data_IF_980671048137
#
_entry.id   IF_980671048137
#
_cell.length_a   1.000
_cell.length_b   1.000
_cell.length_c   1.000
_cell.angle_alpha   90.00
_cell.angle_beta   90.00
_cell.angle_gamma   90.00
#
_symmetry.space_group_name_H-M   'P 1'
#
loop_
_entity.id
_entity.type
_entity.pdbx_description
1 polymer ?
#
# COMPACT_ATOMS: atom_id res chain seq x y z
N UNK A 1 -19.93 -55.60 -8.43
CA UNK A 1 -20.16 -56.78 -6.98
C UNK A 1 -19.87 -55.75 -6.06
N UNK A 2 -20.38 -56.12 -4.53
CA UNK A 2 -20.79 -55.52 -3.29
C UNK A 2 -19.45 -55.37 -2.21
N UNK A 3 -18.97 -54.80 -1.97
CA UNK A 3 -19.36 -54.75 -0.56
C UNK A 3 -18.55 -53.09 0.06
N UNK A 4 -19.40 -52.74 1.19
CA UNK A 4 -19.55 -51.94 2.62
C UNK A 4 -18.83 -52.67 3.08
N UNK A 5 -18.62 -51.93 4.04
CA UNK A 5 -18.16 -52.66 5.39
C UNK A 5 -17.32 -51.03 6.77
N UNK A 6 -17.05 -51.17 7.63
CA UNK A 6 -18.24 -50.89 8.40
C UNK A 6 -17.80 -50.14 9.80
N UNK A 7 -18.62 -49.24 10.73
CA UNK A 7 -18.32 -48.23 11.67
C UNK A 7 -17.48 -49.23 12.63
N UNK A 8 -16.89 -48.50 14.06
CA UNK A 8 -17.36 -48.33 14.95
C UNK A 8 -15.79 -47.42 15.92
N UNK A 9 -16.29 -46.34 16.38
CA UNK A 9 -16.23 -46.14 17.92
C UNK A 9 -14.86 -45.28 18.40
N UNK A 10 -15.13 -44.43 19.24
CA UNK A 10 -13.51 -43.35 19.92
C UNK A 10 -13.57 -44.59 21.28
N UNK A 11 -12.60 -44.36 21.71
CA UNK A 11 -12.72 -43.54 23.24
C UNK A 11 -11.81 -42.23 23.23
N UNK A 12 -11.57 -41.46 24.69
CA UNK A 12 -11.64 -40.18 25.09
C UNK A 12 -10.07 -40.20 25.58
N UNK A 13 -9.21 -39.09 25.98
CA UNK A 13 -8.44 -38.53 26.89
C UNK A 13 -7.90 -37.35 26.76
N UNK A 14 -8.42 -36.45 27.66
CA UNK A 14 -7.94 -34.99 28.48
C UNK A 14 -6.94 -34.52 27.55
N UNK A 15 -6.86 -33.25 27.48
CA UNK A 15 -5.80 -31.93 27.24
C UNK A 15 -4.38 -31.77 28.09
N UNK A 16 -3.35 -31.46 27.34
CA UNK A 16 -3.02 -29.92 28.11
C UNK A 16 -1.94 -29.21 26.71
N UNK A 17 -1.59 -28.18 26.83
CA UNK A 17 -0.73 -27.25 26.71
C UNK A 17 -0.50 -27.47 25.30
N UNK A 18 -0.09 -26.59 24.37
CA UNK A 18 0.73 -25.95 23.05
C UNK A 18 0.27 -25.28 22.08
N UNK A 19 -0.28 -23.93 22.54
CA UNK A 19 -0.87 -23.15 21.30
C UNK A 19 1.14 -22.68 20.85
N UNK A 20 0.84 -23.02 19.55
CA UNK A 20 1.39 -22.07 18.29
C UNK A 20 0.40 -22.43 17.31
N UNK A 21 -0.46 -21.75 16.73
CA UNK A 21 -1.63 -21.51 15.86
C UNK A 21 -0.87 -20.63 14.62
N UNK A 22 -0.89 -21.42 13.56
CA UNK A 22 -0.88 -21.07 12.33
C UNK A 22 -2.14 -21.29 11.75
N UNK A 23 -2.99 -20.38 11.36
CA UNK A 23 -4.12 -20.63 10.56
C UNK A 23 -4.88 -18.95 10.00
N UNK A 24 -4.42 -18.55 8.67
CA UNK A 24 -4.96 -17.68 8.24
C UNK A 24 -6.41 -18.21 7.19
N UNK A 25 -7.48 -17.55 8.59
CA UNK A 25 -8.74 -18.38 7.53
C UNK A 25 -10.13 -18.43 8.94
N UNK A 26 -10.43 -17.25 9.36
CA UNK A 26 -11.94 -16.49 9.70
C UNK A 26 -12.10 -15.02 9.84
N UNK A 27 -12.80 -14.52 8.48
CA UNK A 27 -13.11 -13.38 8.87
C UNK A 27 -14.87 -13.83 9.74
N UNK A 28 -14.43 -13.15 11.00
CA UNK A 28 -15.47 -12.50 11.94
C UNK A 28 -15.91 -11.38 12.28
N UNK A 29 -17.01 -10.80 12.12
CA UNK A 29 -17.84 -9.52 12.24
C UNK A 29 -17.74 -9.69 13.70
N UNK A 30 -17.03 -8.39 14.20
CA UNK A 30 -16.96 -7.84 15.18
C UNK A 30 -17.71 -6.69 15.34
N UNK A 31 -18.97 -6.19 15.46
CA UNK A 31 -19.71 -5.49 15.89
C UNK A 31 -19.28 -5.21 17.69
N UNK A 32 -18.52 -4.06 17.46
CA UNK A 32 -18.41 -3.19 18.37
C UNK A 32 -17.00 -2.45 18.55
N UNK A 33 -16.75 -1.15 17.61
CA UNK A 33 -16.03 0.03 17.93
C UNK A 33 -17.04 1.38 18.64
N UNK A 34 -16.65 1.28 20.28
CA UNK A 34 -17.18 2.96 21.02
C UNK A 34 -16.38 3.84 20.20
N UNK A 35 -17.51 4.77 19.87
CA UNK A 35 -16.93 6.44 19.25
C UNK A 35 -15.59 7.04 19.81
N UNK A 36 -14.96 6.45 18.92
CA UNK A 36 -13.35 7.05 18.82
C UNK A 36 -13.80 8.79 18.60
N UNK A 37 -13.52 9.51 19.80
CA UNK A 37 -12.77 11.13 20.08
C UNK A 37 -12.29 11.05 18.66
N UNK A 38 -12.66 12.63 17.68
CA UNK A 38 -11.65 13.01 16.51
C UNK A 38 -10.36 13.42 17.74
N UNK A 39 -9.79 12.72 17.37
CA UNK A 39 -7.86 12.87 17.87
C UNK A 39 -7.75 13.91 16.74
N UNK A 40 -7.97 15.21 17.48
CA UNK A 40 -7.19 16.43 16.38
C UNK A 40 -5.73 16.14 17.23
N UNK A 41 -4.84 15.34 16.87
CA UNK A 41 -4.03 15.19 17.43
C UNK A 41 -2.86 15.83 16.37
N UNK A 42 -1.82 16.58 16.72
CA UNK A 42 -0.73 17.98 16.73
C UNK A 42 -0.42 17.24 15.36
N UNK A 43 -0.85 17.94 14.56
CA UNK A 43 -0.11 18.26 13.20
C UNK A 43 1.34 18.78 13.36
N UNK A 44 2.25 18.22 13.83
CA UNK A 44 3.59 18.77 13.86
C UNK A 44 3.82 19.32 12.39
N UNK A 45 4.27 20.31 12.29
CA UNK A 45 4.91 21.11 10.88
C UNK A 45 6.20 20.55 11.00
N UNK A 46 6.86 19.42 10.84
CA UNK A 46 8.26 19.01 10.25
C UNK A 46 8.35 18.76 8.92
N UNK A 47 8.66 20.37 8.22
CA UNK A 47 9.01 20.06 6.99
C UNK A 47 7.93 19.29 6.19
N UNK A 48 7.51 20.34 5.00
CA UNK A 48 6.13 19.91 4.21
C UNK A 48 7.49 19.36 3.12
N UNK A 49 7.75 18.30 2.99
CA UNK A 49 8.59 17.52 2.16
C UNK A 49 8.33 17.52 0.29
N UNK A 50 8.53 18.52 -0.25
CA UNK A 50 7.73 18.83 -1.50
C UNK A 50 8.37 17.57 -2.34
N UNK A 51 7.33 16.54 -3.17
CA UNK A 51 8.26 15.07 -4.31
C UNK A 51 7.74 16.18 -5.30
N UNK A 52 8.93 15.57 -6.42
CA UNK A 52 8.92 16.16 -8.00
C UNK A 52 9.43 15.10 -8.58
N UNK A 53 9.42 14.69 -9.96
CA UNK A 53 9.80 13.97 -10.72
C UNK A 53 11.37 13.98 -11.16
N UNK A 54 12.37 13.23 -10.61
CA UNK A 54 13.40 13.95 -11.32
C UNK A 54 13.81 13.91 -12.71
N UNK A 55 14.30 14.94 -13.25
CA UNK A 55 14.60 16.00 -14.66
C UNK A 55 15.15 15.09 -15.15
N UNK A 56 16.09 13.82 -14.78
CA UNK A 56 16.96 12.73 -16.02
C UNK A 56 15.87 11.71 -16.22
N UNK A 57 14.69 11.21 -15.84
CA UNK A 57 13.74 10.47 -15.97
C UNK A 57 13.06 10.72 -17.34
N UNK A 58 13.54 9.30 -18.17
CA UNK A 58 12.07 10.03 -19.72
C UNK A 58 11.26 9.09 -19.03
N UNK A 59 10.32 8.91 -19.32
CA UNK A 59 8.57 8.34 -19.34
C UNK A 59 8.10 7.85 -20.15
N UNK A 60 7.22 6.80 -20.66
CA UNK A 60 5.81 7.11 -21.21
C UNK A 60 4.95 6.10 -20.19
N UNK A 61 3.45 6.60 -20.88
CA UNK A 61 2.43 5.71 -20.59
C UNK A 61 2.12 4.55 -21.42
N UNK A 62 2.00 3.47 -21.48
CA UNK A 62 1.62 2.56 -22.52
C UNK A 62 0.72 1.25 -22.23
N UNK A 63 -0.64 1.66 -22.72
CA UNK A 63 -1.69 0.79 -22.03
C UNK A 63 -2.25 1.04 -21.16
N UNK A 64 -2.62 1.11 -19.40
CA UNK A 64 -1.96 1.58 -18.35
C UNK A 64 -1.39 1.83 -16.96
N UNK A 65 0.26 1.74 -17.67
CA UNK A 65 1.65 1.57 -17.00
C UNK A 65 2.43 2.68 -17.64
N UNK A 66 2.90 3.36 -16.68
CA UNK A 66 3.97 4.12 -16.79
C UNK A 66 5.34 3.27 -16.89
N UNK A 67 6.19 3.52 -18.07
CA UNK A 67 7.58 2.65 -18.44
C UNK A 67 8.54 3.72 -17.74
N UNK A 68 9.30 3.78 -16.93
CA UNK A 68 10.63 4.51 -16.50
C UNK A 68 11.86 4.11 -17.00
N UNK A 69 12.77 5.11 -17.53
CA UNK A 69 14.55 4.99 -17.91
C UNK A 69 15.01 5.70 -17.42
N UNK A 70 15.61 6.04 -16.76
CA UNK A 70 16.66 6.82 -16.02
C UNK A 70 18.00 7.06 -17.40
N UNK A 71 18.16 8.13 -17.61
CA UNK A 71 18.98 8.66 -18.73
C UNK A 71 20.75 8.10 -18.44
N UNK A 72 21.02 7.82 -17.05
CA UNK A 72 22.40 6.80 -16.86
C UNK A 72 22.90 5.35 -17.12
N UNK A 73 21.65 4.85 -17.93
CA UNK A 73 21.38 3.64 -18.23
C UNK A 73 20.90 2.84 -17.43
N UNK A 74 20.10 3.31 -16.45
CA UNK A 74 19.39 1.99 -15.11
C UNK A 74 18.43 1.45 -16.26
N UNK A 75 17.93 0.09 -15.04
CA UNK A 75 17.06 -0.78 -16.05
C UNK A 75 15.64 0.32 -16.29
N UNK A 76 14.62 -0.68 -17.05
CA UNK A 76 13.39 -0.27 -17.23
C UNK A 76 12.74 -0.36 -15.67
N UNK A 77 11.74 0.51 -15.15
CA UNK A 77 10.68 0.35 -14.62
C UNK A 77 9.45 0.71 -14.96
N UNK A 78 8.43 -0.66 -14.86
CA UNK A 78 7.16 -0.24 -15.19
C UNK A 78 6.32 -0.34 -13.64
N UNK A 79 6.02 0.49 -13.63
CA UNK A 79 4.51 1.03 -12.30
C UNK A 79 3.18 0.47 -12.79
N UNK A 80 2.43 -0.01 -11.71
CA UNK A 80 1.46 -0.92 -11.93
C UNK A 80 0.46 0.67 -11.93
N UNK A 81 -0.69 0.29 -12.19
CA UNK A 81 -2.31 0.97 -12.22
C UNK A 81 -2.09 2.33 -11.27
N UNK A 82 -2.00 2.16 -9.66
CA UNK A 82 -1.94 2.87 -8.71
C UNK A 82 -0.26 3.84 -9.03
N UNK A 83 0.60 2.83 -9.46
CA UNK A 83 1.72 4.02 -9.37
C UNK A 83 2.07 5.02 -10.64
N UNK A 84 1.27 4.16 -11.26
CA UNK A 84 1.60 5.06 -12.96
C UNK A 84 0.07 6.74 -12.38
N UNK A 85 -0.92 5.99 -11.67
CA UNK A 85 -1.90 7.44 -11.22
C UNK A 85 -0.67 8.27 -10.11
N UNK A 86 0.12 7.64 -9.39
CA UNK A 86 0.61 8.51 -8.56
C UNK A 86 2.09 9.50 -9.26
N UNK A 87 2.34 8.58 -10.52
CA UNK A 87 3.25 9.12 -11.34
C UNK A 87 3.33 10.43 -11.42
N UNK A 88 1.91 10.34 -12.25
CA UNK A 88 1.10 11.18 -13.33
C UNK A 88 0.68 12.69 -12.43
N UNK A 89 0.03 12.04 -10.78
CA UNK A 89 -0.04 13.20 -10.06
C UNK A 89 1.21 13.62 -9.64
N UNK A 90 2.42 13.83 -9.93
CA UNK A 90 4.03 14.17 -9.75
C UNK A 90 4.02 15.26 -10.85
N UNK A 91 2.88 15.06 -11.84
CA UNK A 91 3.30 16.15 -12.75
C UNK A 91 3.39 17.86 -12.21
N UNK A 92 2.15 17.76 -11.42
CA UNK A 92 2.23 18.98 -10.28
C UNK A 92 3.47 18.65 -8.63
N UNK A 93 4.14 18.65 -8.55
CA UNK A 93 4.99 19.13 -7.28
C UNK A 93 4.00 18.81 -6.12
N UNK A 94 3.99 18.37 -5.00
CA UNK A 94 3.47 17.96 -3.81
C UNK A 94 3.61 17.60 -2.77
N UNK A 95 3.07 17.93 -1.53
CA UNK A 95 3.47 16.82 -0.53
C UNK A 95 2.94 15.41 -0.53
N UNK A 96 3.12 14.55 0.44
CA UNK A 96 2.38 13.23 0.03
C UNK A 96 0.78 13.47 0.22
N UNK A 97 0.44 14.33 1.23
CA UNK A 97 -1.02 14.72 1.76
C UNK A 97 -1.62 14.98 0.43
N UNK A 98 -0.97 16.21 -0.52
CA UNK A 98 -1.75 16.72 -1.17
C UNK A 98 -1.98 15.39 -2.76
N UNK A 99 -0.47 14.41 -3.04
CA UNK A 99 -0.85 13.53 -3.94
C UNK A 99 -1.71 12.86 -3.24
N UNK A 100 -2.14 12.45 -2.06
CA UNK A 100 -3.09 11.39 -1.77
C UNK A 100 -4.35 11.76 -1.76
N UNK A 101 -4.62 13.07 -1.55
CA UNK A 101 -5.80 13.83 -2.25
C UNK A 101 -6.28 13.78 -3.09
N UNK A 102 -5.50 14.07 -4.18
CA UNK A 102 -5.55 13.87 -5.81
C UNK A 102 -6.08 12.45 -6.14
N UNK A 103 -5.28 11.41 -5.38
CA UNK A 103 -5.74 10.23 -5.76
C UNK A 103 -6.84 9.50 -5.00
N UNK A 104 -7.32 9.92 -4.06
CA UNK A 104 -8.55 9.52 -3.40
C UNK A 104 -9.81 10.03 -4.51
N UNK A 105 -9.77 11.10 -5.17
CA UNK A 105 -10.51 11.45 -6.25
C UNK A 105 -10.84 10.27 -7.06
N UNK A 106 -9.87 10.05 -7.59
CA UNK A 106 -9.60 9.05 -8.36
C UNK A 106 -9.95 7.57 -8.15
N UNK A 107 -9.59 6.85 -7.07
CA UNK A 107 -10.10 5.57 -6.97
C UNK A 107 -10.89 5.23 -5.99
N UNK A 108 -11.53 6.44 -4.77
CA UNK A 108 -12.57 6.77 -3.94
C UNK A 108 -12.48 5.50 -2.87
N UNK A 109 -10.93 5.80 -2.38
CA UNK A 109 -10.34 5.55 -1.32
C UNK A 109 -10.57 6.36 -0.16
N UNK A 110 -9.75 6.18 1.16
CA UNK A 110 -9.85 6.83 2.55
C UNK A 110 -8.56 7.36 2.27
N UNK A 111 -8.81 8.83 2.82
CA UNK A 111 -6.96 9.77 2.64
C UNK A 111 -6.32 9.01 3.38
N UNK A 112 -6.14 8.68 4.72
CA UNK A 112 -5.27 8.29 5.74
C UNK A 112 -4.78 6.72 5.36
N UNK A 113 -5.36 5.93 4.72
CA UNK A 113 -4.53 4.80 4.35
C UNK A 113 -3.78 4.90 2.78
N UNK A 114 -4.24 5.77 2.22
CA UNK A 114 -3.30 6.31 1.17
C UNK A 114 -2.23 7.16 1.56
N UNK A 115 -2.19 7.96 2.38
CA UNK A 115 -0.85 8.95 2.73
C UNK A 115 0.00 8.10 3.10
N UNK A 116 0.33 6.72 3.95
CA UNK A 116 1.02 5.95 4.25
C UNK A 116 1.81 4.95 3.32
N UNK A 117 0.76 4.36 2.44
CA UNK A 117 1.32 3.48 1.56
C UNK A 117 2.16 4.73 -0.25
N UNK A 118 1.09 6.09 -0.48
CA UNK A 118 1.91 6.92 -1.30
C UNK A 118 3.37 7.38 -0.18
N UNK A 119 3.43 7.58 0.82
CA UNK A 119 4.86 8.12 1.32
C UNK A 119 5.82 6.53 1.20
N UNK A 120 5.30 5.83 1.20
CA UNK A 120 6.61 4.49 1.18
C UNK A 120 6.77 4.24 -0.34
N UNK A 121 5.78 4.39 -1.14
CA UNK A 121 6.30 4.47 -2.84
C UNK A 121 6.55 5.54 -3.43
N UNK A 122 6.51 7.00 -2.68
CA UNK A 122 7.88 7.65 -3.06
C UNK A 122 9.01 7.55 -2.63
N UNK A 123 9.37 7.06 -1.14
CA UNK A 123 10.65 7.01 -0.56
C UNK A 123 11.44 5.75 -1.60
N UNK A 124 10.31 4.69 -1.92
CA UNK A 124 10.99 3.49 -2.83
C UNK A 124 11.69 4.02 -4.47
N UNK A 125 10.58 5.11 -4.89
CA UNK A 125 10.58 5.85 -6.42
C UNK A 125 12.59 6.69 -6.20
N UNK A 126 12.04 7.22 -4.67
CA UNK A 126 13.33 8.23 -4.28
C UNK A 126 14.64 7.13 -4.66
N UNK A 127 14.90 5.95 -3.80
CA UNK A 127 16.22 5.42 -3.33
C UNK A 127 16.28 5.12 -5.08
N UNK A 128 15.72 4.66 -5.39
CA UNK A 128 15.98 4.61 -7.12
C UNK A 128 16.44 5.91 -8.03
N UNK A 129 15.98 6.88 -7.53
CA UNK A 129 16.21 7.70 -8.43
C UNK A 129 15.54 8.69 -9.54
N UNK A 130 14.52 7.93 -8.94
CA UNK A 130 13.18 8.32 -9.69
C UNK A 130 12.66 9.83 -9.68
N UNK A 131 12.30 9.78 -8.35
CA UNK A 131 12.43 11.68 -7.84
C UNK A 131 12.73 11.72 -6.94
N UNK A 132 12.55 12.88 -6.77
CA UNK A 132 13.50 14.23 -5.87
C UNK A 132 12.70 14.78 -4.73
N UNK A 133 13.27 14.94 -3.47
CA UNK A 133 12.42 15.87 -2.54
C UNK A 133 13.15 16.91 -2.20
N UNK A 134 12.28 17.88 -1.29
CA UNK A 134 13.07 19.32 -1.02
C UNK A 134 12.04 18.98 0.24
N UNK A 135 13.00 20.02 1.27
CA UNK A 135 12.48 20.26 2.79
C UNK A 135 12.32 21.97 2.76
N UNK A 136 11.35 22.26 2.68
CA UNK A 136 10.76 23.85 2.18
C UNK A 136 10.28 23.75 4.28
#
# INVERSE_FOLDING_TARGET
>A
MRRASRCRRRPTVRSNGGSSRTSWTHWTPRVNCPKSTPQTGDVAPSGEVIWSRAPHVLWRVVVDQALLLRADGGGVLALNRSGTALWQALDVPGTAGVLAARLCETYGSEPEVLAEDISLTLLDLADRGLVSFDDR
#
